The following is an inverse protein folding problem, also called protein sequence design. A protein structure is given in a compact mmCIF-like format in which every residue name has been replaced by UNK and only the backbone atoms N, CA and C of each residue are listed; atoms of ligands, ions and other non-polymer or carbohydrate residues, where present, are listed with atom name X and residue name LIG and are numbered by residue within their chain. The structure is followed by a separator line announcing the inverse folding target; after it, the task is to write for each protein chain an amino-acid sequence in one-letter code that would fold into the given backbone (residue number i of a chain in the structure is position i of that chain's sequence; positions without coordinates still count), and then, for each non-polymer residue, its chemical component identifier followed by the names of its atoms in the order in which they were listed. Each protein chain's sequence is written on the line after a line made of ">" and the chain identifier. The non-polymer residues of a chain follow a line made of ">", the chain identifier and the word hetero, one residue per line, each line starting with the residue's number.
data_IF_486832891676
#
_entry.id   IF_486832891676
#
_cell.length_a   1.000
_cell.length_b   1.000
_cell.length_c   1.000
_cell.angle_alpha   90.00
_cell.angle_beta   90.00
_cell.angle_gamma   90.00
#
_symmetry.space_group_name_H-M   'P 1'
#
loop_
_entity.id
_entity.type
_entity.pdbx_description
1 polymer ?
#
# COMPACT_ATOMS: atom_id res chain seq x y z
N UNK A 1 -49.71 21.55 -47.12
CA UNK A 1 -50.46 21.09 -47.73
C UNK A 1 -49.63 20.00 -47.74
N UNK A 2 -50.64 18.67 -47.08
CA UNK A 2 -51.80 18.75 -46.91
C UNK A 2 -51.37 17.35 -45.79
N UNK A 3 -52.12 17.86 -44.38
CA UNK A 3 -52.21 16.51 -43.23
C UNK A 3 -52.91 15.63 -43.79
N UNK A 4 -53.02 14.54 -43.31
CA UNK A 4 -54.45 13.75 -43.29
C UNK A 4 -54.51 12.63 -41.73
N UNK A 5 -54.96 13.58 -40.80
CA UNK A 5 -55.96 12.86 -39.77
C UNK A 5 -56.03 11.68 -40.11
N UNK A 6 -56.48 10.58 -39.64
CA UNK A 6 -57.44 9.57 -39.33
C UNK A 6 -57.43 8.95 -37.89
N UNK A 7 -58.90 9.05 -37.12
CA UNK A 7 -59.35 9.12 -36.08
C UNK A 7 -59.69 7.75 -35.77
N UNK A 8 -59.82 6.84 -34.35
CA UNK A 8 -60.72 6.04 -33.52
C UNK A 8 -61.12 4.60 -34.22
N UNK A 9 -60.60 3.86 -33.82
CA UNK A 9 -61.91 3.10 -32.65
C UNK A 9 -61.40 2.24 -31.83
N UNK A 10 -61.45 1.81 -30.22
CA UNK A 10 -61.57 1.24 -29.36
C UNK A 10 -62.82 0.48 -29.78
N UNK A 11 -63.03 -1.30 -29.67
CA UNK A 11 -63.94 -1.58 -29.45
C UNK A 11 -63.67 -3.43 -28.64
N UNK A 12 -63.79 -3.30 -27.40
CA UNK A 12 -64.13 -4.53 -26.70
C UNK A 12 -64.75 -5.55 -27.47
N UNK A 13 -64.85 -6.67 -27.90
CA UNK A 13 -65.59 -7.86 -27.48
C UNK A 13 -65.32 -9.34 -27.18
N UNK A 14 -65.70 -9.27 -26.17
CA UNK A 14 -65.94 -10.63 -25.47
C UNK A 14 -66.52 -11.43 -25.55
N UNK A 15 -66.65 -13.27 -25.63
CA UNK A 15 -66.42 -14.81 -25.87
C UNK A 15 -66.72 -15.19 -26.95
N UNK A 16 -66.30 -16.33 -26.50
CA UNK A 16 -67.12 -17.29 -27.03
C UNK A 16 -66.73 -18.17 -28.61
N UNK A 17 -66.37 -19.78 -28.56
CA UNK A 17 -66.84 -20.89 -29.21
C UNK A 17 -65.99 -21.54 -30.62
N UNK A 18 -65.17 -22.31 -30.14
CA UNK A 18 -64.56 -23.31 -31.36
C UNK A 18 -65.43 -23.63 -31.85
N UNK A 19 -66.08 -25.18 -33.14
CA UNK A 19 -64.65 -24.96 -34.26
C UNK A 19 -65.34 -25.87 -35.12
N UNK A 20 -64.44 -25.69 -36.36
CA UNK A 20 -64.90 -26.94 -37.47
C UNK A 20 -64.37 -26.53 -38.74
N UNK A 21 -63.30 -26.83 -39.32
CA UNK A 21 -62.76 -26.82 -40.58
C UNK A 21 -62.94 -27.25 -42.02
N UNK A 22 -62.66 -28.12 -42.96
CA UNK A 22 -60.89 -27.93 -43.47
C UNK A 22 -61.07 -27.42 -44.65
N UNK A 23 -59.63 -27.17 -45.15
CA UNK A 23 -58.76 -27.55 -46.42
C UNK A 23 -59.18 -26.69 -47.94
N UNK A 24 -58.28 -25.97 -48.20
CA UNK A 24 -57.72 -25.45 -49.57
C UNK A 24 -55.98 -24.98 -49.74
N UNK A 25 -55.46 -26.40 -50.22
CA UNK A 25 -54.66 -26.22 -50.95
C UNK A 25 -54.56 -24.69 -52.39
N UNK A 26 -54.00 -24.00 -52.32
CA UNK A 26 -53.57 -22.96 -53.64
C UNK A 26 -52.21 -23.26 -53.89
N UNK A 27 -51.55 -23.93 -54.82
CA UNK A 27 -49.90 -24.12 -55.65
C UNK A 27 -50.38 -22.72 -56.34
N UNK A 28 -49.02 -22.20 -55.96
CA UNK A 28 -48.22 -21.13 -57.05
C UNK A 28 -48.14 -19.95 -57.87
N UNK A 29 -47.80 -19.12 -57.47
CA UNK A 29 -47.16 -18.08 -58.39
C UNK A 29 -45.76 -17.65 -57.96
N UNK A 30 -44.65 -17.97 -58.53
CA UNK A 30 -43.35 -17.14 -58.68
C UNK A 30 -42.89 -16.52 -59.61
N UNK A 31 -42.42 -15.05 -59.07
CA UNK A 31 -42.25 -14.52 -60.52
C UNK A 31 -41.35 -13.25 -59.19
N UNK A 32 -40.40 -12.61 -59.93
CA UNK A 32 -39.04 -12.49 -59.57
C UNK A 32 -38.65 -11.31 -58.85
N UNK A 33 -37.33 -11.21 -58.53
CA UNK A 33 -36.67 -9.87 -58.00
C UNK A 33 -36.99 -8.26 -57.71
N UNK A 34 -36.99 -7.93 -56.63
CA UNK A 34 -36.83 -6.42 -56.07
C UNK A 34 -35.85 -6.75 -55.01
N UNK A 35 -34.33 -6.41 -55.32
CA UNK A 35 -33.64 -5.94 -54.23
C UNK A 35 -33.15 -6.10 -52.94
N UNK A 36 -32.16 -6.28 -53.55
CA UNK A 36 -30.93 -6.49 -52.84
C UNK A 36 -30.99 -4.81 -52.02
N UNK A 37 -31.42 -5.03 -50.50
CA UNK A 37 -31.32 -3.60 -49.54
C UNK A 37 -29.57 -4.73 -48.87
N UNK A 38 -28.85 -4.10 -49.29
CA UNK A 38 -27.33 -4.21 -47.98
C UNK A 38 -27.80 -4.65 -47.29
N UNK A 39 -28.39 -5.28 -46.61
CA UNK A 39 -28.37 -5.60 -44.84
C UNK A 39 -27.07 -5.73 -44.07
N UNK A 40 -26.48 -4.37 -43.70
CA UNK A 40 -25.03 -4.49 -42.94
C UNK A 40 -25.20 -5.75 -42.18
N UNK A 41 -24.02 -6.66 -41.87
CA UNK A 41 -24.17 -7.54 -40.94
C UNK A 41 -24.22 -7.11 -39.32
N UNK A 42 -25.55 -7.03 -39.05
CA UNK A 42 -25.50 -6.59 -37.15
C UNK A 42 -24.99 -8.19 -36.84
N UNK A 43 -23.67 -7.73 -36.50
CA UNK A 43 -23.11 -8.82 -35.49
C UNK A 43 -23.65 -8.66 -34.20
N UNK A 44 -24.79 -9.40 -34.00
CA UNK A 44 -25.58 -10.00 -32.96
C UNK A 44 -24.54 -10.46 -31.94
N UNK A 45 -23.35 -10.20 -31.14
CA UNK A 45 -23.23 -10.66 -29.82
C UNK A 45 -24.16 -11.20 -28.98
N UNK A 46 -24.48 -12.33 -29.39
CA UNK A 46 -25.62 -12.86 -28.64
C UNK A 46 -24.82 -13.67 -27.44
N UNK A 47 -24.26 -13.44 -26.22
CA UNK A 47 -23.68 -13.41 -25.01
C UNK A 47 -24.09 -14.69 -24.25
N UNK A 48 -23.92 -15.85 -24.77
CA UNK A 48 -24.68 -17.13 -24.76
C UNK A 48 -24.69 -17.36 -22.81
N UNK A 49 -24.35 -16.39 -21.92
CA UNK A 49 -24.39 -16.64 -20.79
C UNK A 49 -24.55 -15.16 -20.01
N UNK A 50 -25.83 -14.62 -20.23
CA UNK A 50 -25.88 -13.36 -19.29
C UNK A 50 -25.73 -13.60 -17.86
N UNK A 51 -26.76 -14.78 -17.34
CA UNK A 51 -26.80 -14.62 -15.90
C UNK A 51 -25.31 -15.45 -15.02
N UNK A 52 -24.57 -15.86 -16.12
CA UNK A 52 -23.41 -16.23 -15.26
C UNK A 52 -22.55 -15.13 -15.16
N UNK A 53 -22.24 -14.21 -16.02
CA UNK A 53 -21.60 -13.31 -16.43
C UNK A 53 -21.99 -12.07 -14.81
N UNK A 54 -23.49 -11.91 -14.48
CA UNK A 54 -23.53 -11.20 -13.87
C UNK A 54 -23.43 -11.85 -12.25
N UNK A 55 -23.41 -13.08 -12.71
CA UNK A 55 -23.39 -13.92 -11.02
C UNK A 55 -21.45 -13.82 -10.31
N UNK A 56 -21.07 -13.88 -11.91
CA UNK A 56 -19.15 -13.91 -11.72
C UNK A 56 -18.73 -12.55 -11.33
N UNK A 57 -19.53 -11.21 -11.79
CA UNK A 57 -19.10 -9.98 -11.75
C UNK A 57 -19.29 -9.92 -9.75
N UNK A 58 -20.60 -10.12 -9.70
CA UNK A 58 -21.04 -9.92 -8.41
C UNK A 58 -20.23 -10.70 -7.73
N UNK A 59 -19.92 -11.22 -7.43
CA UNK A 59 -18.62 -12.47 -6.06
C UNK A 59 -17.67 -11.77 -6.48
N UNK A 60 -17.21 -11.49 -7.65
CA UNK A 60 -15.60 -10.93 -7.69
C UNK A 60 -15.68 -9.32 -7.09
N UNK A 61 -16.83 -8.74 -7.54
CA UNK A 61 -16.83 -7.53 -6.85
C UNK A 61 -17.13 -7.44 -5.59
N UNK A 62 -17.71 -8.08 -4.60
CA UNK A 62 -17.60 -8.82 -3.19
C UNK A 62 -15.91 -8.87 -2.94
N UNK A 63 -15.24 -9.32 -3.36
CA UNK A 63 -13.66 -9.52 -2.98
C UNK A 63 -13.16 -8.57 -3.64
N UNK A 64 -13.08 -7.54 -4.72
CA UNK A 64 -12.35 -6.57 -4.45
C UNK A 64 -12.79 -5.84 -4.20
N UNK A 65 -14.21 -5.18 -3.70
CA UNK A 65 -15.10 -4.44 -2.82
C UNK A 65 -13.91 -4.65 -1.47
N UNK A 66 -13.94 -5.53 -0.86
CA UNK A 66 -13.58 -5.43 0.32
C UNK A 66 -11.96 -4.99 0.50
N UNK A 67 -11.44 -5.72 -0.52
CA UNK A 67 -9.89 -5.01 -0.90
C UNK A 67 -9.52 -3.51 -1.00
N UNK A 68 -10.43 -3.29 -1.91
CA UNK A 68 -10.10 -1.80 -2.27
C UNK A 68 -10.78 -0.84 -0.86
N UNK A 69 -11.82 -1.11 0.04
CA UNK A 69 -12.43 -0.49 0.95
C UNK A 69 -11.24 -0.71 1.89
N UNK A 70 -10.39 -1.77 2.13
CA UNK A 70 -8.73 -1.37 2.82
C UNK A 70 -7.83 -0.63 2.83
N UNK A 71 -7.98 -0.47 1.20
CA UNK A 71 -7.40 0.42 0.56
C UNK A 71 -7.47 1.85 0.34
N UNK A 72 -8.60 2.05 0.49
CA UNK A 72 -9.24 3.11 1.26
C UNK A 72 -9.25 4.01 2.76
N UNK A 73 -9.53 2.81 3.32
CA UNK A 73 -9.02 2.92 4.72
C UNK A 73 -7.94 3.95 5.21
N UNK A 74 -6.67 2.44 4.28
CA UNK A 74 -5.56 2.67 4.96
C UNK A 74 -4.94 4.47 4.16
N UNK A 75 -5.55 4.98 2.57
CA UNK A 75 -5.65 5.93 2.11
C UNK A 75 -5.38 7.45 3.44
N UNK A 76 -7.08 7.09 3.91
CA UNK A 76 -7.74 8.30 4.61
C UNK A 76 -6.53 8.55 5.56
N UNK A 77 -6.06 7.00 6.04
CA UNK A 77 -5.45 7.10 7.63
C UNK A 77 -3.78 7.82 6.75
N UNK A 78 -3.23 7.43 5.47
CA UNK A 78 -2.01 8.31 5.19
C UNK A 78 -2.25 10.10 4.86
N UNK A 79 -3.47 10.12 4.38
CA UNK A 79 -3.67 11.34 4.40
C UNK A 79 -4.15 12.32 5.76
N UNK A 80 -4.73 11.71 6.87
CA UNK A 80 -4.71 12.53 7.78
C UNK A 80 -3.39 12.71 9.09
N UNK A 81 -2.57 11.70 8.74
CA UNK A 81 -1.59 11.61 9.70
C UNK A 81 -0.60 12.38 9.12
N UNK A 82 0.25 13.41 9.76
CA UNK A 82 1.21 13.89 9.54
C UNK A 82 2.55 13.22 9.28
N UNK A 83 3.28 13.11 8.13
CA UNK A 83 3.93 12.05 7.73
C UNK A 83 5.06 12.28 8.77
N UNK A 84 5.95 13.63 8.51
CA UNK A 84 7.24 13.36 8.98
C UNK A 84 7.29 14.00 9.93
N UNK A 85 6.46 14.79 10.60
CA UNK A 85 6.34 15.55 12.35
C UNK A 85 5.92 13.97 12.76
N UNK A 86 4.83 13.59 13.04
CA UNK A 86 4.38 12.61 13.83
C UNK A 86 4.72 10.87 13.45
N UNK A 87 4.58 10.37 12.48
CA UNK A 87 4.64 9.29 11.71
C UNK A 87 5.93 8.64 11.98
N UNK A 88 6.85 9.78 11.41
CA UNK A 88 8.38 9.62 11.16
C UNK A 88 8.96 10.21 12.72
N UNK A 89 8.60 10.68 13.63
CA UNK A 89 8.98 11.20 14.73
C UNK A 89 9.87 12.36 14.69
N UNK A 90 9.10 13.42 13.49
CA UNK A 90 9.87 14.28 13.79
C UNK A 90 9.79 15.80 14.17
N UNK A 91 9.21 15.83 15.26
CA UNK A 91 8.69 16.90 15.97
C UNK A 91 9.39 16.20 17.49
N UNK A 92 9.74 15.48 17.39
CA UNK A 92 9.76 14.32 18.79
C UNK A 92 11.37 13.79 18.72
N UNK A 93 11.69 13.62 17.87
CA UNK A 93 13.32 12.91 17.72
C UNK A 93 13.66 13.51 16.80
N UNK A 94 14.92 14.45 17.39
CA UNK A 94 15.85 14.81 15.72
C UNK A 94 17.51 13.96 15.58
N UNK A 95 17.35 13.42 14.74
CA UNK A 95 18.67 12.72 14.38
C UNK A 95 19.52 13.44 14.40
N UNK A 96 20.61 13.02 15.04
CA UNK A 96 22.62 13.37 15.96
C UNK A 96 22.74 13.69 14.15
N UNK A 97 23.02 14.81 14.51
CA UNK A 97 24.16 15.82 13.16
C UNK A 97 25.35 15.05 13.81
N UNK A 98 26.52 14.97 12.60
CA UNK A 98 27.91 14.46 12.97
C UNK A 98 28.28 16.08 12.95
N UNK A 99 28.94 16.47 14.35
CA UNK A 99 29.85 17.44 14.39
C UNK A 99 31.20 17.07 15.11
N UNK A 100 32.07 17.93 14.72
CA UNK A 100 33.85 17.57 14.84
C UNK A 100 34.20 18.79 15.32
N UNK A 101 34.79 18.76 16.07
CA UNK A 101 35.58 19.73 17.13
C UNK A 101 36.77 20.01 16.92
N UNK A 102 37.97 20.79 17.07
CA UNK A 102 39.27 20.92 16.83
C UNK A 102 39.95 19.24 17.24
N UNK A 103 39.42 18.85 18.77
CA UNK A 103 39.75 18.20 19.19
C UNK A 103 39.46 16.75 18.66
N UNK A 104 38.56 16.41 18.37
CA UNK A 104 37.70 15.06 17.77
C UNK A 104 38.64 15.61 16.46
N UNK A 105 38.97 16.25 15.99
CA UNK A 105 39.81 16.19 14.35
C UNK A 105 40.90 15.65 14.94
N UNK A 106 41.92 16.22 15.88
CA UNK A 106 43.14 15.94 16.06
C UNK A 106 42.97 14.37 16.83
N UNK A 107 42.40 13.77 17.57
CA UNK A 107 41.96 12.50 17.61
C UNK A 107 41.42 11.82 16.83
N UNK A 108 40.93 12.06 15.40
CA UNK A 108 41.17 11.18 14.38
C UNK A 108 42.16 11.44 13.78
N UNK A 109 42.71 12.48 13.27
CA UNK A 109 44.12 12.08 12.60
C UNK A 109 45.19 11.30 13.23
N UNK A 110 45.51 11.93 15.00
CA UNK A 110 46.44 10.76 15.55
C UNK A 110 46.53 9.62 16.06
N UNK A 111 45.19 9.21 16.32
CA UNK A 111 44.57 7.61 17.26
C UNK A 111 43.61 7.00 16.34
N UNK A 112 42.41 8.17 15.76
CA UNK A 112 41.79 7.18 15.24
C UNK A 112 41.87 6.32 13.74
N UNK A 113 42.36 6.95 13.17
CA UNK A 113 43.51 6.57 11.64
C UNK A 113 44.37 6.06 11.67
N UNK A 114 45.14 6.11 12.71
CA UNK A 114 46.48 5.00 12.84
C UNK A 114 46.59 3.39 12.50
N UNK A 115 45.04 3.03 13.72
CA UNK A 115 44.98 1.66 13.29
C UNK A 115 44.02 0.98 12.64
N UNK A 116 43.87 1.86 11.54
CA UNK A 116 42.62 1.22 10.38
C UNK A 116 43.43 0.06 9.66
N UNK A 117 42.39 -0.72 9.49
CA UNK A 117 42.78 -1.81 8.31
C UNK A 117 43.47 -1.36 6.72
N UNK A 118 44.65 -1.96 6.30
CA UNK A 118 44.79 -1.77 4.70
C UNK A 118 43.98 -2.12 4.06
N UNK A 119 43.55 -1.56 2.64
CA UNK A 119 42.21 -2.31 1.69
C UNK A 119 40.98 -1.94 2.14
N UNK A 120 41.05 -0.48 3.06
CA UNK A 120 39.54 -0.11 3.42
C UNK A 120 38.41 -0.17 2.01
N UNK A 121 37.74 -0.47 2.28
CA UNK A 121 36.29 -0.44 1.03
C UNK A 121 35.22 0.79 1.16
N UNK A 122 34.99 0.97 2.44
CA UNK A 122 34.70 2.32 3.26
C UNK A 122 34.79 2.95 4.79
N UNK A 123 34.66 3.63 4.68
CA UNK A 123 34.85 4.42 5.85
C UNK A 123 34.07 5.28 6.42
N UNK A 124 33.43 5.79 7.50
CA UNK A 124 31.89 6.86 7.85
C UNK A 124 32.43 6.60 8.99
N UNK A 125 32.10 8.10 9.58
CA UNK A 125 32.39 8.87 10.94
C UNK A 125 31.06 8.82 11.28
N UNK A 126 30.61 8.64 12.58
CA UNK A 126 28.79 8.67 12.73
C UNK A 126 28.69 8.78 14.52
N UNK A 127 28.02 9.81 14.82
CA UNK A 127 27.76 10.17 16.21
C UNK A 127 27.29 9.10 16.41
N UNK A 128 27.40 8.29 18.16
CA UNK A 128 27.10 7.43 19.06
C UNK A 128 27.41 7.89 20.32
N UNK A 129 26.58 6.80 20.89
CA UNK A 129 26.68 6.79 22.70
C UNK A 129 28.18 7.15 23.27
N UNK A 130 28.70 6.58 22.87
CA UNK A 130 30.28 6.66 22.99
C UNK A 130 31.10 8.05 22.18
N UNK A 131 30.46 9.04 21.86
CA UNK A 131 30.82 10.21 21.41
C UNK A 131 30.91 9.56 19.66
N UNK A 132 31.52 10.67 18.66
CA UNK A 132 31.79 10.19 17.34
C UNK A 132 32.73 8.86 17.01
N UNK A 133 32.04 8.25 16.40
CA UNK A 133 33.30 6.53 16.13
C UNK A 133 33.38 6.73 14.66
N UNK A 134 33.97 5.67 13.94
CA UNK A 134 34.40 5.39 12.66
C UNK A 134 34.17 4.14 12.68
N UNK A 135 32.89 3.74 11.59
CA UNK A 135 32.74 2.77 10.91
C UNK A 135 33.34 2.08 9.73
N UNK A 136 34.31 1.14 9.47
CA UNK A 136 34.64 0.87 8.34
C UNK A 136 34.64 -0.60 8.04
N UNK A 137 34.52 -0.44 6.52
CA UNK A 137 34.28 -1.83 5.28
C UNK A 137 35.57 -2.32 4.91
N UNK A 138 36.02 -3.84 5.21
CA UNK A 138 37.09 -3.67 3.99
C UNK A 138 36.59 -5.43 3.46
N UNK A 139 37.46 -6.43 2.54
CA UNK A 139 37.06 -7.49 2.22
C UNK A 139 36.64 -8.42 2.99
N UNK A 140 37.13 -8.38 4.09
CA UNK A 140 37.04 -9.18 5.53
C UNK A 140 35.83 -8.70 6.50
N UNK A 141 34.97 -7.77 5.84
CA UNK A 141 34.13 -7.72 6.96
C UNK A 141 34.41 -6.07 7.27
N UNK A 142 33.38 -5.80 8.76
CA UNK A 142 33.58 -4.26 9.31
C UNK A 142 33.41 -4.17 10.26
N UNK A 143 34.10 -3.19 11.29
CA UNK A 143 34.16 -3.01 12.39
C UNK A 143 33.83 -1.63 12.84
N UNK A 144 33.82 -1.31 14.16
CA UNK A 144 34.40 0.18 14.77
C UNK A 144 34.91 0.05 15.68
N UNK A 145 35.44 2.13 15.21
CA UNK A 145 36.89 2.20 16.00
C UNK A 145 36.49 3.26 16.91
N UNK A 146 36.60 4.09 18.10
CA UNK A 146 36.38 5.32 19.16
C UNK A 146 37.01 6.08 18.38
N UNK A 147 37.20 7.69 18.11
CA UNK A 147 38.36 8.65 17.61
C UNK A 147 39.47 8.41 18.42
N UNK A 148 39.28 8.35 19.54
CA UNK A 148 40.71 8.20 20.40
C UNK A 148 41.87 6.59 20.25
N UNK A 149 41.04 5.93 19.01
CA UNK A 149 41.63 4.56 18.73
C UNK A 149 41.69 3.61 19.26
N UNK A 150 40.82 3.80 20.07
CA UNK A 150 40.03 2.40 21.33
C UNK A 150 39.03 1.42 20.65
N UNK A 151 39.15 0.47 20.57
CA UNK A 151 37.53 -0.13 20.05
C UNK A 151 36.05 0.24 20.31
N UNK A 152 35.12 -0.20 19.60
CA UNK A 152 33.97 0.16 20.19
C UNK A 152 33.23 -0.84 21.19
N UNK A 153 33.20 -0.30 22.14
CA UNK A 153 32.61 -1.11 23.28
C UNK A 153 30.96 -1.37 23.38
N UNK A 154 30.80 -2.34 23.81
CA UNK A 154 29.07 -2.83 23.68
C UNK A 154 27.96 -1.73 24.19
N UNK A 155 27.30 -1.15 24.67
CA UNK A 155 26.49 0.00 25.42
C UNK A 155 25.65 -0.21 26.09
N UNK A 156 25.91 -0.05 27.57
CA UNK A 156 25.28 -0.32 28.47
C UNK A 156 24.01 0.13 28.26
N UNK A 157 22.62 -0.14 29.18
CA UNK A 157 21.78 0.35 29.47
C UNK A 157 21.50 2.25 29.50
N UNK A 158 22.49 2.70 30.38
CA UNK A 158 21.97 3.91 31.12
C UNK A 158 22.97 4.76 29.86
N UNK A 159 24.02 4.16 29.35
CA UNK A 159 24.76 4.93 28.16
C UNK A 159 24.00 4.99 26.77
N UNK A 160 22.53 4.07 26.72
CA UNK A 160 21.75 4.18 25.51
C UNK A 160 20.26 5.13 25.83
N UNK A 161 20.45 5.51 27.16
CA UNK A 161 19.54 6.04 27.71
C UNK A 161 19.79 7.61 27.91
N UNK A 162 20.68 7.52 28.14
CA UNK A 162 21.47 8.90 27.94
C UNK A 162 21.47 9.75 26.54
N UNK A 163 22.37 8.81 25.97
CA UNK A 163 21.97 9.03 24.48
C UNK A 163 20.86 9.40 23.82
N UNK A 164 19.74 8.88 24.15
CA UNK A 164 18.49 8.40 23.40
C UNK A 164 17.41 10.27 23.90
N UNK A 165 18.04 10.57 25.27
CA UNK A 165 18.06 11.74 25.92
C UNK A 165 18.31 13.12 25.04
N UNK A 166 19.13 12.81 24.08
CA UNK A 166 20.07 14.13 23.78
C UNK A 166 18.99 14.39 22.13
N UNK A 167 18.57 13.22 21.44
CA UNK A 167 17.88 13.09 20.68
C UNK A 167 16.54 13.54 20.79
N UNK A 168 16.14 13.41 21.88
CA UNK A 168 14.25 13.47 21.97
C UNK A 168 14.39 15.32 22.49
N UNK A 169 12.99 15.67 21.59
CA UNK A 169 12.92 17.32 21.78
C UNK A 169 12.20 17.06 22.80
N UNK A 170 11.17 16.16 23.59
CA UNK A 170 9.99 16.55 24.91
C UNK A 170 10.45 16.84 26.13
N UNK A 171 9.57 17.13 27.08
CA UNK A 171 10.20 17.09 27.84
C UNK A 171 11.23 16.69 28.63
N UNK A 172 12.53 17.10 29.80
CA UNK A 172 13.21 16.61 30.21
C UNK A 172 12.25 15.63 31.52
N UNK A 173 11.69 15.51 31.84
CA UNK A 173 11.16 14.91 32.66
C UNK A 173 10.25 13.75 32.00
N UNK A 174 9.92 13.38 31.26
CA UNK A 174 9.17 12.25 30.92
C UNK A 174 9.73 11.50 30.99
N UNK A 175 9.61 10.26 31.49
CA UNK A 175 9.85 9.16 31.93
C UNK A 175 10.55 8.50 30.77
N UNK A 176 11.60 7.60 30.95
CA UNK A 176 12.46 6.69 29.96
C UNK A 176 12.43 5.23 30.68
N UNK A 177 12.49 4.27 29.84
CA UNK A 177 12.53 3.13 29.85
C UNK A 177 13.52 2.04 29.15
N UNK A 178 14.75 1.59 28.89
CA UNK A 178 15.19 1.31 28.52
C UNK A 178 15.02 -0.48 28.16
N UNK A 179 15.00 -0.87 26.70
CA UNK A 179 15.19 -2.67 26.88
C UNK A 179 15.92 -3.30 25.56
N UNK A 180 16.36 -4.00 26.08
CA UNK A 180 17.73 -4.64 24.89
C UNK A 180 16.90 -5.81 24.09
N UNK A 181 16.75 -5.09 22.95
CA UNK A 181 16.16 -5.99 21.87
C UNK A 181 16.99 -7.19 21.12
N UNK A 182 16.66 -8.10 20.93
CA UNK A 182 17.67 -8.99 20.36
C UNK A 182 17.11 -8.67 19.02
N UNK A 183 17.93 -9.39 17.90
CA UNK A 183 17.75 -9.38 16.13
C UNK A 183 16.37 -10.18 16.16
N UNK A 184 15.87 -9.55 15.18
CA UNK A 184 14.04 -9.97 15.14
C UNK A 184 13.46 -10.01 16.45
N UNK A 185 12.75 -8.75 16.56
CA UNK A 185 12.05 -8.17 17.82
C UNK A 185 10.68 -8.91 17.20
N UNK A 186 10.05 -9.35 18.08
CA UNK A 186 8.35 -9.41 17.66
C UNK A 186 7.57 -8.48 17.10
N UNK A 187 6.40 -8.96 16.31
CA UNK A 187 5.97 -8.60 15.51
C UNK A 187 4.33 -7.55 16.00
N UNK A 188 4.61 -6.25 16.21
CA UNK A 188 3.24 -5.78 16.61
C UNK A 188 2.28 -5.93 15.76
N UNK A 189 0.91 -6.21 16.22
CA UNK A 189 -0.35 -6.13 15.80
C UNK A 189 -0.20 -7.39 14.43
N UNK A 190 0.10 -8.51 14.63
CA UNK A 190 0.60 -9.57 13.62
C UNK A 190 1.72 -8.97 12.59
N UNK A 191 1.23 -8.24 12.02
CA UNK A 191 2.04 -7.86 10.66
C UNK A 191 3.11 -6.71 10.84
N UNK A 192 2.66 -6.19 11.77
CA UNK A 192 3.68 -4.95 11.87
C UNK A 192 4.98 -5.21 12.49
N UNK A 193 6.64 -5.35 11.64
CA UNK A 193 7.63 -5.55 12.02
C UNK A 193 8.46 -4.06 12.26
N UNK A 194 8.39 -3.39 13.71
CA UNK A 194 8.94 -2.07 13.86
C UNK A 194 10.10 -2.68 13.86
N UNK A 195 10.98 -2.91 14.75
CA UNK A 195 12.37 -3.51 14.33
C UNK A 195 12.80 -4.65 13.83
N UNK A 196 14.02 -3.95 12.59
CA UNK A 196 14.13 -5.38 11.43
C UNK A 196 15.85 -5.61 11.54
N UNK A 197 16.46 -4.86 12.38
CA UNK A 197 18.11 -5.34 12.22
C UNK A 197 18.18 -6.32 13.03
N UNK A 198 19.39 -7.01 12.01
CA UNK A 198 20.15 -8.13 12.27
C UNK A 198 21.20 -8.06 13.31
N UNK A 199 21.49 -7.06 13.97
CA UNK A 199 22.46 -6.84 15.26
C UNK A 199 21.30 -6.28 16.41
N UNK A 200 21.72 -6.50 17.83
CA UNK A 200 21.09 -6.11 19.13
C UNK A 200 21.09 -4.73 19.05
N UNK A 201 19.59 -4.07 19.42
CA UNK A 201 19.49 -2.45 19.90
C UNK A 201 18.70 -2.52 21.40
N UNK A 202 19.23 -1.02 22.07
CA UNK A 202 18.65 -0.36 22.90
C UNK A 202 17.42 -0.07 22.34
N UNK A 203 16.28 -0.15 22.21
CA UNK A 203 15.22 0.04 22.56
C UNK A 203 14.38 1.35 23.87
N UNK A 204 14.58 2.39 23.78
CA UNK A 204 14.69 3.70 24.97
C UNK A 204 12.94 4.12 24.19
N UNK A 205 12.02 3.82 25.72
CA UNK A 205 11.00 4.31 25.31
C UNK A 205 10.49 4.94 26.13
N UNK A 206 10.29 6.39 25.52
CA UNK A 206 9.45 7.72 26.53
C UNK A 206 7.99 7.17 26.62
N UNK A 207 7.65 7.50 27.75
CA UNK A 207 6.22 7.88 28.33
C UNK A 207 5.38 9.15 27.84
N UNK A 208 5.47 9.19 26.52
CA UNK A 208 4.87 10.41 26.12
C UNK A 208 3.54 10.23 25.09
N UNK A 209 2.61 10.75 24.81
CA UNK A 209 1.48 10.74 23.61
C UNK A 209 1.11 9.44 22.85
N UNK A 210 2.72 9.56 22.02
CA UNK A 210 2.88 8.76 21.26
C UNK A 210 3.99 7.60 21.08
N UNK A 211 4.30 7.45 22.52
CA UNK A 211 5.09 6.35 23.22
C UNK A 211 6.37 6.42 22.37
N UNK A 212 6.94 7.31 22.42
CA UNK A 212 8.34 7.56 21.42
C UNK A 212 9.28 6.46 21.76
N UNK A 213 10.13 5.54 20.53
CA UNK A 213 11.21 4.92 21.19
C UNK A 213 12.19 5.15 19.81
N UNK A 214 13.38 5.25 20.68
CA UNK A 214 14.96 5.57 19.98
C UNK A 214 15.41 4.25 20.18
N UNK A 215 15.48 3.80 19.07
CA UNK A 215 16.49 2.58 18.85
C UNK A 215 17.99 3.19 19.09
N UNK A 216 18.75 2.50 19.69
CA UNK A 216 20.36 2.59 19.65
C UNK A 216 21.02 1.08 19.46
N UNK A 217 22.13 1.03 18.94
CA UNK A 217 22.92 -0.06 18.56
C UNK A 217 23.85 -0.56 19.73
N UNK A 218 23.74 -1.79 20.11
CA UNK A 218 24.21 -2.30 21.43
C UNK A 218 25.80 -2.20 21.27
N UNK A 219 25.99 -2.21 20.00
CA UNK A 219 27.60 -2.55 19.40
C UNK A 219 27.73 -1.21 19.26
N UNK A 220 27.21 -0.51 18.55
CA UNK A 220 28.47 1.00 18.11
C UNK A 220 27.48 1.85 18.82
N UNK A 221 26.56 1.95 20.02
CA UNK A 221 25.84 3.05 19.83
C UNK A 221 25.13 3.76 19.22
N UNK A 222 25.46 3.35 17.89
CA UNK A 222 25.08 4.29 16.31
C UNK A 222 23.36 4.54 17.03
N UNK A 223 22.41 5.54 16.51
CA UNK A 223 21.11 6.07 16.41
C UNK A 223 20.50 5.21 14.98
N UNK A 224 19.98 4.17 15.52
CA UNK A 224 19.00 3.37 13.99
C UNK A 224 18.38 3.69 13.60
N UNK A 225 17.36 4.92 14.40
CA UNK A 225 16.37 5.27 14.15
C UNK A 225 14.86 5.78 15.42
N UNK A 226 14.15 6.42 14.80
CA UNK A 226 12.97 6.24 16.09
C UNK A 226 11.53 5.70 15.39
N UNK A 227 10.90 5.20 16.24
CA UNK A 227 9.45 4.62 15.81
C UNK A 227 8.67 5.57 17.13
N UNK A 228 7.00 5.02 17.00
CA UNK A 228 6.10 5.49 18.12
C UNK A 228 4.36 5.08 17.62
N UNK A 229 3.79 5.00 18.24
CA UNK A 229 2.32 4.06 17.87
C UNK A 229 1.79 4.88 16.98
N UNK A 230 1.87 6.33 16.19
CA UNK A 230 1.20 6.10 15.03
C UNK A 230 2.42 6.26 13.70
N UNK A 231 3.65 5.75 13.89
CA UNK A 231 4.38 4.50 12.62
C UNK A 231 3.74 3.15 12.58
N UNK A 232 3.54 2.39 13.89
CA UNK A 232 2.98 0.95 13.99
C UNK A 232 1.46 1.14 13.09
N UNK A 233 0.50 2.14 13.59
CA UNK A 233 -0.40 2.08 12.78
C UNK A 233 -0.11 2.25 11.24
N UNK A 234 0.07 3.82 10.97
CA UNK A 234 0.51 4.13 9.90
C UNK A 234 0.76 2.68 8.57
N UNK A 235 2.12 1.96 9.24
CA UNK A 235 2.86 0.26 8.56
C UNK A 235 1.60 -0.76 8.55
N UNK A 236 1.25 -1.03 9.33
CA UNK A 236 -0.05 -1.59 9.46
C UNK A 236 -1.03 -1.54 8.38
N UNK A 237 -1.41 -0.34 8.25
CA UNK A 237 -2.47 0.16 6.84
C UNK A 237 -1.52 0.07 5.42
N UNK A 238 -0.37 0.79 5.64
CA UNK A 238 0.82 0.55 4.38
C UNK A 238 0.94 -0.64 3.95
N UNK A 239 1.04 -2.13 4.79
CA UNK A 239 0.96 -3.71 4.68
C UNK A 239 -0.10 -4.05 4.09
N UNK A 240 -1.45 -3.40 4.41
CA UNK A 240 -2.63 -3.78 4.06
C UNK A 240 -2.63 -3.16 2.85
N UNK A 241 -2.12 -1.79 2.20
CA UNK A 241 -2.44 -1.23 1.06
C UNK A 241 -1.74 -1.83 0.10
N UNK A 242 -0.27 -1.85 0.30
CA UNK A 242 0.70 -2.78 -0.55
C UNK A 242 0.68 -4.10 -0.88
N UNK A 243 0.01 -5.12 0.08
CA UNK A 243 -0.55 -6.44 0.29
C UNK A 243 0.66 -7.54 -0.02
N UNK A 244 1.79 -6.78 0.99
CA UNK A 244 2.67 -7.36 1.33
C UNK A 244 3.17 -7.81 2.94
N UNK A 245 2.12 -8.09 3.64
CA UNK A 245 2.43 -9.15 4.88
C UNK A 245 3.42 -9.29 5.28
N UNK A 246 4.63 -9.51 5.20
CA UNK A 246 5.69 -10.01 5.94
C UNK A 246 6.60 -8.73 5.77
N UNK A 247 7.41 -8.30 4.85
CA UNK A 247 7.94 -7.32 4.78
C UNK A 247 7.90 -5.84 4.55
N UNK A 248 6.63 -5.80 4.03
CA UNK A 248 6.22 -4.54 3.37
C UNK A 248 6.89 -3.65 2.65
N UNK A 249 8.06 -4.02 2.20
CA UNK A 249 8.76 -2.90 1.27
C UNK A 249 9.05 -3.46 -0.83
N UNK A 250 7.98 -4.86 -0.46
CA UNK A 250 7.54 -4.76 -1.94
C UNK A 250 6.47 -4.66 -2.57
N UNK A 251 6.56 -3.67 -3.64
CA UNK A 251 5.88 -2.60 -3.69
C UNK A 251 4.88 -3.28 -4.82
N UNK A 252 5.88 -4.63 -5.63
CA UNK A 252 5.86 -5.45 -6.67
C UNK A 252 5.66 -6.87 -5.80
N UNK A 253 4.63 -7.61 -4.84
CA UNK A 253 4.18 -8.33 -3.91
C UNK A 253 3.18 -9.14 -4.80
N UNK A 254 2.94 -10.41 -5.38
CA UNK A 254 2.53 -11.21 -6.30
C UNK A 254 0.87 -11.15 -6.10
N UNK A 255 0.87 -11.01 -4.69
CA UNK A 255 -0.75 -10.25 -4.19
C UNK A 255 -1.40 -9.15 -4.98
N UNK A 256 -0.45 -8.11 -4.39
CA UNK A 256 -1.27 -7.12 -5.61
C UNK A 256 -1.34 -6.66 -6.68
N UNK A 257 -0.29 -7.31 -7.62
CA UNK A 257 -0.32 -7.24 -9.07
C UNK A 257 -1.82 -8.52 -9.32
N UNK A 258 -2.10 -9.44 -8.57
CA UNK A 258 -3.50 -10.19 -8.85
C UNK A 258 -4.27 -9.69 -8.72
N UNK A 259 -4.51 -8.53 -7.01
CA UNK A 259 -5.36 -8.18 -6.97
C UNK A 259 -5.82 -7.01 -8.03
N UNK A 260 -4.52 -5.69 -8.58
CA UNK A 260 -4.98 -5.00 -9.44
C UNK A 260 -5.11 -5.51 -10.72
N UNK A 261 -4.86 -6.73 -11.38
CA UNK A 261 -5.34 -7.47 -12.49
C UNK A 261 -6.89 -7.92 -12.34
N UNK A 262 -7.36 -8.33 -11.24
CA UNK A 262 -8.48 -8.63 -10.91
C UNK A 262 -9.34 -7.15 -11.16
N UNK A 263 -9.09 -6.36 -10.18
CA UNK A 263 -9.55 -5.15 -10.39
C UNK A 263 -9.97 -4.25 -11.69
N UNK A 264 -8.88 -4.37 -11.73
CA UNK A 264 -9.31 -4.23 -13.58
C UNK A 264 -9.93 -4.74 -14.27
N UNK A 265 -9.87 -6.04 -14.36
CA UNK A 265 -11.40 -6.80 -15.04
C UNK A 265 -12.57 -6.32 -14.43
N UNK A 266 -12.85 -6.36 -13.36
CA UNK A 266 -13.79 -5.99 -12.81
C UNK A 266 -14.53 -4.83 -13.07
N UNK A 267 -13.47 -3.83 -13.21
CA UNK A 267 -13.38 -2.32 -13.59
C UNK A 267 -14.51 -2.54 -15.12
N UNK A 268 -13.76 -3.52 -16.06
CA UNK A 268 -13.88 -3.13 -17.09
C UNK A 268 -15.37 -3.98 -17.27
N UNK A 269 -15.74 -4.85 -16.95
CA UNK A 269 -16.75 -5.36 -16.85
C UNK A 269 -17.80 -4.42 -16.81
N UNK A 270 -17.69 -3.70 -15.38
CA UNK A 270 -18.50 -3.31 -15.05
C UNK A 270 -19.46 -1.92 -15.59
N UNK A 271 -17.83 -1.26 -16.80
CA UNK A 271 -17.99 -0.34 -17.93
C UNK A 271 -18.85 -0.98 -18.53
N UNK A 272 -18.57 -1.80 -18.98
CA UNK A 272 -19.82 -2.74 -20.22
C UNK A 272 -20.95 -3.01 -19.45
N UNK A 273 -21.15 -3.34 -18.49
CA UNK A 273 -22.72 -3.59 -17.79
C UNK A 273 -22.82 -2.14 -17.97
N UNK A 274 -22.58 -1.21 -17.40
CA UNK A 274 -22.88 0.08 -17.70
C UNK A 274 -23.74 1.13 -18.97
N UNK A 275 -22.70 0.69 -19.85
CA UNK A 275 -22.95 1.19 -20.99
C UNK A 275 -24.22 0.07 -21.74
N UNK A 276 -24.28 -0.84 -21.92
CA UNK A 276 -25.73 -1.82 -21.80
C UNK A 276 -27.03 -1.51 -21.41
N UNK A 277 -26.44 -0.73 -19.88
CA UNK A 277 -27.63 -0.79 -19.01
C UNK A 277 -28.23 1.04 -19.25
N UNK A 278 -27.17 1.64 -19.11
CA UNK A 278 -27.26 2.99 -20.57
C UNK A 278 -28.34 2.91 -21.42
N UNK A 279 -27.62 2.40 -22.51
CA UNK A 279 -28.24 1.85 -23.95
C UNK A 279 -29.41 1.55 -24.04
N UNK A 280 -29.91 -0.09 -23.22
CA UNK A 280 -30.92 0.10 -22.60
C UNK A 280 -32.08 1.43 -22.36
N UNK A 281 -31.60 1.72 -21.41
CA UNK A 281 -32.35 3.17 -21.06
C UNK A 281 -32.71 4.21 -21.87
N UNK A 282 -31.57 4.73 -22.58
CA UNK A 282 -32.06 5.25 -24.05
C UNK A 282 -32.93 5.25 -24.99
N UNK A 283 -33.02 3.60 -25.03
CA UNK A 283 -33.90 2.99 -26.43
C UNK A 283 -35.00 2.62 -26.06
N UNK A 284 -35.56 2.68 -24.74
CA UNK A 284 -36.79 3.12 -23.93
C UNK A 284 -37.50 4.01 -23.73
N UNK A 285 -36.69 4.82 -23.88
CA UNK A 285 -37.14 6.73 -23.76
C UNK A 285 -37.18 7.15 -25.41
N UNK A 286 -36.62 6.11 -26.31
CA UNK A 286 -37.00 6.88 -27.98
C UNK A 286 -37.90 6.52 -28.32
N UNK A 287 -38.67 5.40 -27.52
CA UNK A 287 -39.41 4.13 -28.05
C UNK A 287 -41.00 5.03 -27.24
N UNK A 288 -40.64 5.66 -25.83
CA UNK A 288 -41.88 6.34 -25.51
C UNK A 288 -42.30 7.78 -25.89
#
# INVERSE_FOLDING_TARGET
>A
MSACDLSWRMSRATSLGLPHGPLAQGQRQSSPDCLSSSGVPFVSWRLSHPASWFRWHRWLGYLVGIRVFLWLAGGLVFAWLPFQDQVKSGAMVRPPALTLDASAWQSLRERGLAFMPQGLTGLQLMPSAQGTVIKWKDSAGQGCRRLDGGACQPVDEAQAVAFARTLYQGPASTPATAMKLQAGAPSQWGIVREFRSSSPAWQVRFQDDFQQRVYVSVATGEYLGARNDRWVLYDFFWRLHVMDYSEGEDFNHPLIRVASALALLLSLTGLVMLAMAVRRRWRRRLAA
#
